data_IF_705912527198
#
_entry.id   IF_705912527198
#
_cell.length_a   1.000
_cell.length_b   1.000
_cell.length_c   1.000
_cell.angle_alpha   90.00
_cell.angle_beta   90.00
_cell.angle_gamma   90.00
#
_symmetry.space_group_name_H-M   'P 1'
#
loop_
_entity.id
_entity.type
_entity.pdbx_description
1 polymer ?
2 non-polymer ?
3 non-polymer ?
4 non-polymer ?
5 water ?
#
# COMPACT_ATOMS: atom_id res chain seq x y z
N UNK A 1 15.81 10.46 -2.57
CA UNK A 1 16.05 9.88 -1.22
C UNK A 1 15.85 8.35 -1.16
N UNK A 2 16.53 7.74 -0.20
CA UNK A 2 16.29 6.35 0.22
C UNK A 2 15.60 6.40 1.58
N UNK A 3 14.60 5.52 1.75
CA UNK A 3 13.63 5.46 2.88
C UNK A 3 13.63 4.02 3.41
N UNK A 4 13.81 3.80 4.72
CA UNK A 4 13.53 2.49 5.35
C UNK A 4 12.06 2.50 5.77
N UNK A 5 11.54 1.37 6.23
CA UNK A 5 10.10 1.17 6.42
C UNK A 5 9.78 0.88 7.89
N UNK A 6 10.67 1.26 8.82
CA UNK A 6 10.34 1.18 10.26
C UNK A 6 9.17 2.12 10.60
N UNK A 7 9.07 3.24 9.88
CA UNK A 7 7.97 4.21 10.00
C UNK A 7 7.19 4.25 8.68
N UNK A 8 5.96 4.73 8.72
CA UNK A 8 5.15 4.93 7.50
C UNK A 8 5.90 5.89 6.59
N UNK A 9 6.02 5.57 5.28
CA UNK A 9 6.80 6.37 4.32
C UNK A 9 5.98 7.57 3.84
N UNK A 10 5.91 8.57 4.70
CA UNK A 10 5.04 9.76 4.49
C UNK A 10 5.90 10.86 3.90
N UNK A 11 5.36 11.49 2.84
CA UNK A 11 6.05 12.59 2.10
C UNK A 11 5.11 13.79 2.05
N UNK A 12 5.67 14.97 1.84
CA UNK A 12 4.90 16.22 1.63
C UNK A 12 4.55 16.34 0.15
N UNK A 13 3.31 16.72 -0.13
CA UNK A 13 2.79 16.96 -1.48
C UNK A 13 2.25 18.38 -1.52
N UNK A 14 2.27 18.93 -2.70
CA UNK A 14 1.64 20.24 -3.02
C UNK A 14 0.78 20.00 -4.26
N UNK A 15 -0.48 20.34 -4.14
CA UNK A 15 -1.46 20.07 -5.20
C UNK A 15 -2.51 21.17 -5.15
N UNK A 16 -2.75 21.80 -6.30
CA UNK A 16 -3.73 22.89 -6.43
C UNK A 16 -3.45 23.96 -5.40
N UNK A 17 -2.17 24.23 -5.10
CA UNK A 17 -1.73 25.26 -4.14
C UNK A 17 -1.95 24.88 -2.68
N UNK A 18 -2.27 23.63 -2.38
CA UNK A 18 -2.55 23.12 -1.01
C UNK A 18 -1.42 22.17 -0.61
N UNK A 19 -0.98 22.26 0.63
CA UNK A 19 0.07 21.39 1.15
C UNK A 19 -0.59 20.30 1.97
N UNK A 20 -0.18 19.08 1.72
CA UNK A 20 -0.67 17.93 2.50
C UNK A 20 0.46 16.91 2.69
N UNK A 21 0.20 15.87 3.46
CA UNK A 21 1.10 14.71 3.59
C UNK A 21 0.42 13.49 2.96
N UNK A 22 1.19 12.55 2.47
CA UNK A 22 0.61 11.36 1.82
C UNK A 22 1.59 10.23 2.01
N UNK A 23 1.08 9.02 1.94
CA UNK A 23 1.84 7.78 2.16
C UNK A 23 2.28 7.26 0.79
N UNK A 24 3.59 7.04 0.61
CA UNK A 24 4.14 6.37 -0.62
C UNK A 24 3.70 4.91 -0.52
N UNK A 25 2.84 4.44 -1.43
CA UNK A 25 2.08 3.19 -1.23
C UNK A 25 2.27 2.28 -2.46
N UNK A 26 3.25 1.37 -2.38
CA UNK A 26 3.51 0.42 -3.50
C UNK A 26 2.31 -0.51 -3.70
N UNK A 27 1.41 -0.70 -2.73
CA UNK A 27 0.23 -1.57 -2.89
C UNK A 27 -0.95 -0.92 -3.58
N UNK A 28 -0.84 0.36 -3.92
CA UNK A 28 -1.92 1.19 -4.53
C UNK A 28 -1.58 1.40 -6.01
N UNK A 29 -2.44 0.96 -6.93
CA UNK A 29 -2.25 1.24 -8.37
C UNK A 29 -2.37 2.75 -8.58
N UNK A 30 -3.32 3.37 -7.88
CA UNK A 30 -3.76 4.77 -8.11
C UNK A 30 -3.49 5.65 -6.87
N UNK A 31 -3.51 6.96 -7.08
CA UNK A 31 -3.27 7.98 -6.02
C UNK A 31 -4.62 8.45 -5.52
N UNK A 32 -4.84 8.42 -4.21
CA UNK A 32 -6.16 8.72 -3.60
C UNK A 32 -5.96 9.75 -2.50
N UNK A 33 -6.57 10.93 -2.59
CA UNK A 33 -6.45 11.98 -1.54
C UNK A 33 -7.85 12.34 -1.05
N UNK A 34 -7.97 12.68 0.23
CA UNK A 34 -9.29 13.00 0.86
C UNK A 34 -9.42 14.52 1.05
N UNK A 35 -8.38 15.21 1.48
CA UNK A 35 -8.59 16.53 2.14
C UNK A 35 -8.36 17.70 1.17
N UNK A 36 -8.79 17.60 -0.11
CA UNK A 36 -8.30 18.50 -1.22
C UNK A 36 -9.45 18.93 -2.15
N UNK A 37 -9.37 20.20 -2.64
CA UNK A 37 -10.19 20.78 -3.74
C UNK A 37 -9.41 20.76 -5.06
N UNK A 38 -9.99 20.15 -6.10
CA UNK A 38 -9.46 20.34 -7.45
C UNK A 38 -10.55 20.97 -8.30
N UNK A 39 -10.16 21.85 -9.24
CA UNK A 39 -11.10 22.48 -10.17
C UNK A 39 -11.40 21.60 -11.39
N UNK A 40 -12.49 21.92 -12.08
CA UNK A 40 -12.77 21.40 -13.43
C UNK A 40 -13.54 20.10 -13.38
N UNK A 41 -13.57 19.40 -14.52
CA UNK A 41 -14.45 18.22 -14.71
C UNK A 41 -13.73 16.98 -14.15
N UNK A 42 -14.51 15.93 -13.92
CA UNK A 42 -14.08 14.69 -13.23
C UNK A 42 -15.10 13.58 -13.48
N UNK A 43 -14.68 12.32 -13.47
CA UNK A 43 -15.53 11.14 -13.76
C UNK A 43 -15.71 10.32 -12.48
N UNK A 44 -16.94 9.87 -12.15
CA UNK A 44 -17.15 8.97 -11.02
C UNK A 44 -16.33 7.70 -11.30
N UNK A 45 -15.73 7.12 -10.25
CA UNK A 45 -15.00 5.84 -10.33
C UNK A 45 -15.20 5.12 -8.99
N UNK A 46 -15.27 3.80 -9.04
CA UNK A 46 -15.33 2.95 -7.84
C UNK A 46 -13.98 2.23 -7.75
N UNK A 47 -13.41 2.16 -6.55
CA UNK A 47 -12.11 1.49 -6.28
C UNK A 47 -12.33 0.63 -5.05
N UNK A 48 -11.71 -0.54 -4.99
CA UNK A 48 -11.89 -1.47 -3.83
C UNK A 48 -10.61 -1.46 -3.00
N UNK A 49 -10.76 -1.79 -1.73
CA UNK A 49 -9.66 -2.03 -0.79
C UNK A 49 -10.06 -3.05 0.25
N UNK A 50 -9.26 -3.21 1.29
CA UNK A 50 -9.47 -4.29 2.31
C UNK A 50 -10.96 -4.30 2.71
N UNK A 51 -11.54 -3.15 3.06
CA UNK A 51 -12.86 -3.02 3.70
C UNK A 51 -14.04 -2.98 2.72
N UNK A 52 -13.77 -3.10 1.42
CA UNK A 52 -14.76 -3.11 0.33
C UNK A 52 -14.53 -2.03 -0.71
N UNK A 53 -15.47 -1.09 -0.84
CA UNK A 53 -15.57 -0.15 -1.98
C UNK A 53 -15.55 1.28 -1.45
N UNK A 54 -15.09 2.21 -2.28
CA UNK A 54 -15.21 3.68 -2.03
C UNK A 54 -15.49 4.37 -3.37
N UNK A 55 -16.44 5.30 -3.36
CA UNK A 55 -16.80 6.14 -4.53
C UNK A 55 -15.84 7.33 -4.54
N UNK A 56 -15.18 7.58 -5.68
CA UNK A 56 -14.13 8.62 -5.81
C UNK A 56 -14.41 9.44 -7.05
N UNK A 57 -13.90 10.68 -7.05
CA UNK A 57 -13.87 11.53 -8.25
C UNK A 57 -12.52 11.37 -8.91
N UNK A 58 -12.53 11.00 -10.18
CA UNK A 58 -11.30 10.93 -11.00
C UNK A 58 -11.02 12.28 -11.63
N UNK A 59 -9.84 12.84 -11.36
CA UNK A 59 -9.30 14.07 -11.99
C UNK A 59 -8.06 13.71 -12.78
N UNK A 60 -8.06 14.06 -14.07
CA UNK A 60 -6.97 13.67 -14.99
C UNK A 60 -6.03 14.85 -15.16
N UNK A 61 -4.77 14.55 -15.46
CA UNK A 61 -3.69 15.50 -15.78
C UNK A 61 -3.68 16.61 -14.73
N UNK A 62 -3.50 16.18 -13.47
CA UNK A 62 -3.38 17.07 -12.29
C UNK A 62 -1.90 17.31 -12.03
N UNK A 63 -1.48 18.58 -11.98
CA UNK A 63 -0.13 18.91 -11.54
C UNK A 63 0.01 18.65 -10.03
N UNK A 64 1.02 17.87 -9.62
CA UNK A 64 1.32 17.56 -8.19
C UNK A 64 2.82 17.55 -7.92
N UNK A 65 3.25 18.12 -6.80
CA UNK A 65 4.65 18.07 -6.34
C UNK A 65 4.73 17.06 -5.22
N UNK A 66 5.60 16.04 -5.35
CA UNK A 66 5.76 14.96 -4.33
C UNK A 66 7.20 15.02 -3.84
N UNK A 67 7.41 15.30 -2.56
CA UNK A 67 8.74 15.52 -1.95
C UNK A 67 9.63 16.25 -2.97
N UNK A 68 9.17 17.40 -3.49
CA UNK A 68 9.98 18.32 -4.33
C UNK A 68 9.86 18.06 -5.83
N UNK A 69 9.40 16.88 -6.25
CA UNK A 69 9.37 16.43 -7.66
C UNK A 69 8.02 16.73 -8.30
N UNK A 70 8.01 17.50 -9.39
CA UNK A 70 6.79 17.91 -10.11
C UNK A 70 6.40 16.82 -11.11
N UNK A 71 5.14 16.39 -11.09
CA UNK A 71 4.60 15.38 -12.03
C UNK A 71 3.19 15.81 -12.42
N UNK A 72 2.63 15.19 -13.45
CA UNK A 72 1.21 15.39 -13.82
C UNK A 72 0.62 13.99 -13.97
N UNK A 73 -0.51 13.75 -13.34
CA UNK A 73 -1.15 12.44 -13.42
C UNK A 73 -2.55 12.47 -12.91
N UNK A 74 -3.12 11.28 -12.86
CA UNK A 74 -4.50 11.08 -12.43
C UNK A 74 -4.48 11.08 -10.90
N UNK A 75 -5.42 11.82 -10.33
CA UNK A 75 -5.64 11.88 -8.86
C UNK A 75 -7.08 11.52 -8.60
N UNK A 76 -7.33 10.60 -7.68
CA UNK A 76 -8.68 10.26 -7.21
C UNK A 76 -8.94 11.02 -5.91
N UNK A 77 -10.08 11.70 -5.82
CA UNK A 77 -10.53 12.37 -4.57
C UNK A 77 -11.69 11.58 -3.98
N UNK A 78 -11.57 11.17 -2.73
CA UNK A 78 -12.65 10.43 -2.06
C UNK A 78 -12.26 10.11 -0.62
N UNK A 79 -13.16 9.45 0.14
CA UNK A 79 -12.86 9.11 1.52
C UNK A 79 -11.75 8.04 1.46
N UNK A 80 -10.65 8.35 2.09
CA UNK A 80 -9.58 7.39 2.39
C UNK A 80 -9.13 7.75 3.79
N UNK A 81 -8.85 6.74 4.64
CA UNK A 81 -8.36 7.04 5.98
C UNK A 81 -6.97 7.69 5.93
N UNK A 82 -6.22 7.48 4.84
CA UNK A 82 -4.88 8.05 4.62
C UNK A 82 -4.74 8.49 3.16
N UNK A 83 -4.18 9.69 2.95
CA UNK A 83 -3.79 10.14 1.60
C UNK A 83 -2.72 9.18 1.11
N UNK A 84 -2.86 8.72 -0.13
CA UNK A 84 -1.91 7.72 -0.67
C UNK A 84 -1.45 8.11 -2.07
N UNK A 85 -0.15 7.96 -2.27
CA UNK A 85 0.51 8.14 -3.59
C UNK A 85 0.67 6.74 -4.15
N UNK A 86 0.03 6.45 -5.27
CA UNK A 86 0.07 5.13 -5.92
C UNK A 86 1.15 5.00 -6.96
N UNK A 87 1.22 3.82 -7.58
CA UNK A 87 2.30 3.54 -8.54
C UNK A 87 2.14 4.47 -9.76
N UNK A 88 0.94 4.96 -10.07
CA UNK A 88 0.74 5.83 -11.26
C UNK A 88 1.68 7.03 -11.15
N UNK A 89 1.88 7.55 -9.95
CA UNK A 89 2.77 8.72 -9.76
C UNK A 89 4.17 8.31 -9.32
N UNK A 90 4.34 7.23 -8.55
CA UNK A 90 5.68 6.80 -8.10
C UNK A 90 6.56 6.39 -9.29
N UNK A 91 5.98 5.87 -10.36
CA UNK A 91 6.75 5.51 -11.60
C UNK A 91 7.34 6.79 -12.21
N UNK A 92 6.67 7.92 -12.07
CA UNK A 92 7.19 9.22 -12.59
C UNK A 92 8.44 9.63 -11.79
N UNK A 93 8.49 9.30 -10.50
CA UNK A 93 9.69 9.61 -9.65
C UNK A 93 10.87 8.65 -9.92
N UNK A 94 10.67 7.56 -10.66
CA UNK A 94 11.65 6.48 -10.84
C UNK A 94 11.86 5.70 -9.54
N UNK A 95 10.81 5.61 -8.71
CA UNK A 95 10.86 4.90 -7.42
C UNK A 95 11.08 3.40 -7.65
N UNK A 96 11.93 2.83 -6.81
CA UNK A 96 12.16 1.38 -6.74
C UNK A 96 12.03 0.86 -5.31
N UNK A 97 11.65 -0.39 -5.17
CA UNK A 97 11.79 -1.15 -3.91
C UNK A 97 13.08 -1.95 -4.00
N UNK A 98 13.82 -1.96 -2.92
CA UNK A 98 15.12 -2.67 -2.82
C UNK A 98 15.07 -3.58 -1.61
N UNK A 99 15.44 -4.86 -1.77
CA UNK A 99 15.85 -5.70 -0.62
C UNK A 99 16.88 -6.73 -1.09
N UNK B 1 16.82 -8.11 -4.37
CA UNK B 1 16.43 -7.53 -5.67
C UNK B 1 16.02 -6.05 -5.61
N UNK B 2 16.17 -5.38 -6.74
CA UNK B 2 15.59 -4.05 -7.00
C UNK B 2 14.43 -4.24 -7.95
N UNK B 3 13.29 -3.66 -7.67
CA UNK B 3 12.17 -3.70 -8.66
C UNK B 3 11.65 -2.28 -8.84
N UNK B 4 11.15 -2.05 -10.04
CA UNK B 4 10.47 -0.81 -10.45
C UNK B 4 8.96 -1.02 -10.23
N UNK B 5 8.14 0.00 -10.39
CA UNK B 5 6.72 -0.05 -10.00
C UNK B 5 5.81 0.15 -11.20
N UNK B 6 6.28 -0.16 -12.42
CA UNK B 6 5.37 -0.16 -13.58
C UNK B 6 4.32 -1.27 -13.48
N UNK B 7 4.67 -2.38 -12.83
CA UNK B 7 3.72 -3.48 -12.54
C UNK B 7 3.61 -3.59 -11.01
N UNK B 8 2.57 -4.27 -10.56
CA UNK B 8 2.37 -4.52 -9.13
C UNK B 8 3.54 -5.35 -8.62
N UNK B 9 4.14 -4.97 -7.47
CA UNK B 9 5.36 -5.61 -6.95
C UNK B 9 4.98 -6.89 -6.20
N UNK B 10 4.75 -7.93 -6.99
CA UNK B 10 4.20 -9.21 -6.47
C UNK B 10 5.38 -10.16 -6.30
N UNK B 11 5.41 -10.84 -5.15
CA UNK B 11 6.48 -11.80 -4.79
C UNK B 11 5.83 -13.11 -4.41
N UNK B 12 6.59 -14.18 -4.49
CA UNK B 12 6.17 -15.51 -4.02
C UNK B 12 6.45 -15.64 -2.53
N UNK B 13 5.50 -16.21 -1.80
CA UNK B 13 5.60 -16.45 -0.34
C UNK B 13 5.35 -17.94 -0.11
N UNK B 14 5.96 -18.45 0.95
CA UNK B 14 5.68 -19.81 1.47
C UNK B 14 5.36 -19.68 2.95
N UNK B 15 4.21 -20.21 3.33
CA UNK B 15 3.71 -20.05 4.71
C UNK B 15 2.89 -21.29 5.03
N UNK B 16 3.23 -21.89 6.17
CA UNK B 16 2.58 -23.13 6.62
C UNK B 16 2.56 -24.15 5.51
N UNK B 17 3.64 -24.28 4.73
CA UNK B 17 3.79 -25.29 3.66
C UNK B 17 2.98 -24.98 2.40
N UNK B 18 2.37 -23.80 2.32
CA UNK B 18 1.48 -23.36 1.20
C UNK B 18 2.21 -22.27 0.41
N UNK B 19 2.12 -22.34 -0.91
CA UNK B 19 2.74 -21.35 -1.79
C UNK B 19 1.66 -20.39 -2.23
N UNK B 20 1.97 -19.10 -2.12
CA UNK B 20 1.04 -18.05 -2.59
C UNK B 20 1.84 -16.89 -3.20
N UNK B 21 1.15 -15.93 -3.79
CA UNK B 21 1.73 -14.64 -4.23
C UNK B 21 1.18 -13.52 -3.32
N UNK B 22 1.93 -12.45 -3.17
CA UNK B 22 1.49 -11.35 -2.29
C UNK B 22 2.15 -10.09 -2.82
N UNK B 23 1.50 -8.96 -2.58
CA UNK B 23 1.94 -7.64 -2.99
C UNK B 23 2.84 -7.10 -1.90
N UNK B 24 4.04 -6.63 -2.27
CA UNK B 24 4.92 -5.85 -1.34
C UNK B 24 4.29 -4.45 -1.21
N UNK B 25 3.81 -4.11 -0.02
CA UNK B 25 2.86 -2.98 0.15
C UNK B 25 3.38 -2.02 1.22
N UNK B 26 4.12 -0.99 0.81
CA UNK B 26 4.65 0.06 1.74
C UNK B 26 3.50 0.80 2.43
N UNK B 27 2.28 0.80 1.91
CA UNK B 27 1.14 1.49 2.54
C UNK B 27 0.46 0.71 3.65
N UNK B 28 0.87 -0.53 3.86
CA UNK B 28 0.27 -1.50 4.82
C UNK B 28 1.20 -1.61 6.03
N UNK B 29 0.71 -1.28 7.24
CA UNK B 29 1.50 -1.47 8.47
C UNK B 29 1.71 -2.97 8.66
N UNK B 30 0.67 -3.75 8.38
CA UNK B 30 0.58 -5.20 8.71
C UNK B 30 0.43 -6.05 7.45
N UNK B 31 0.70 -7.34 7.59
CA UNK B 31 0.64 -8.34 6.51
C UNK B 31 -0.72 -9.02 6.59
N UNK B 32 -1.46 -9.07 5.49
CA UNK B 32 -2.85 -9.59 5.46
C UNK B 32 -2.96 -10.59 4.33
N UNK B 33 -3.30 -11.86 4.62
CA UNK B 33 -3.44 -12.92 3.60
C UNK B 33 -4.86 -13.50 3.69
N UNK B 34 -5.44 -13.88 2.57
CA UNK B 34 -6.82 -14.43 2.52
C UNK B 34 -6.79 -15.95 2.35
N UNK B 35 -5.94 -16.49 1.48
CA UNK B 35 -6.23 -17.82 0.89
C UNK B 35 -5.49 -18.92 1.67
N UNK B 36 -5.32 -18.86 3.02
CA UNK B 36 -4.37 -19.78 3.73
C UNK B 36 -4.84 -20.24 5.13
N UNK B 37 -4.44 -21.46 5.49
CA UNK B 37 -4.61 -22.16 6.80
C UNK B 37 -3.39 -21.95 7.70
N UNK B 38 -3.60 -21.43 8.91
CA UNK B 38 -2.55 -21.42 9.94
C UNK B 38 -3.05 -22.18 11.16
N UNK B 39 -2.16 -22.96 11.79
CA UNK B 39 -2.52 -23.74 12.97
C UNK B 39 -2.50 -22.88 14.24
N UNK B 40 -3.23 -23.31 15.27
CA UNK B 40 -3.03 -22.85 16.65
C UNK B 40 -3.90 -21.65 16.96
N UNK B 41 -3.53 -20.92 18.03
CA UNK B 41 -4.38 -19.87 18.62
C UNK B 41 -4.18 -18.55 17.85
N UNK B 42 -5.14 -17.65 17.97
CA UNK B 42 -5.18 -16.36 17.25
C UNK B 42 -6.14 -15.40 17.96
N UNK B 43 -6.06 -14.10 17.66
CA UNK B 43 -6.86 -13.05 18.35
C UNK B 43 -7.71 -12.31 17.32
N UNK B 44 -8.99 -12.02 17.64
CA UNK B 44 -9.79 -11.12 16.83
C UNK B 44 -8.99 -9.82 16.70
N UNK B 45 -9.04 -9.20 15.52
CA UNK B 45 -8.51 -7.83 15.30
C UNK B 45 -9.34 -7.19 14.19
N UNK B 46 -9.54 -5.88 14.30
CA UNK B 46 -10.23 -5.08 13.25
C UNK B 46 -9.17 -4.18 12.63
N UNK B 47 -9.11 -4.14 11.31
CA UNK B 47 -8.10 -3.33 10.56
C UNK B 47 -8.87 -2.46 9.57
N UNK B 48 -8.49 -1.20 9.46
CA UNK B 48 -9.22 -0.21 8.63
C UNK B 48 -8.47 -0.08 7.29
N UNK B 49 -9.22 -0.12 6.20
CA UNK B 49 -8.70 0.10 4.83
C UNK B 49 -9.54 1.12 4.10
N UNK B 50 -9.27 1.29 2.80
CA UNK B 50 -10.14 1.98 1.80
C UNK B 50 -11.39 1.12 1.59
N UNK B 51 -12.55 1.63 1.96
CA UNK B 51 -13.82 0.87 1.98
C UNK B 51 -14.25 0.51 3.39
N UNK B 52 -13.41 0.71 4.40
CA UNK B 52 -13.89 0.63 5.79
C UNK B 52 -13.07 -0.29 6.66
N UNK B 53 -13.62 -1.46 6.99
CA UNK B 53 -13.05 -2.39 8.00
C UNK B 53 -13.21 -3.83 7.49
N UNK B 54 -12.27 -4.69 7.84
CA UNK B 54 -12.45 -6.18 7.78
C UNK B 54 -12.05 -6.75 9.13
N UNK B 55 -12.80 -7.76 9.58
CA UNK B 55 -12.48 -8.59 10.75
C UNK B 55 -11.44 -9.62 10.28
N UNK B 56 -10.33 -9.72 11.00
CA UNK B 56 -9.19 -10.62 10.64
C UNK B 56 -8.83 -11.44 11.86
N UNK B 57 -8.15 -12.56 11.64
CA UNK B 57 -7.50 -13.35 12.70
C UNK B 57 -6.03 -12.96 12.77
N UNK B 58 -5.58 -12.54 13.94
CA UNK B 58 -4.16 -12.26 14.21
C UNK B 58 -3.48 -13.54 14.65
N UNK B 59 -2.46 -13.95 13.90
CA UNK B 59 -1.54 -15.08 14.22
C UNK B 59 -0.15 -14.52 14.45
N UNK B 60 0.43 -14.79 15.63
CA UNK B 60 1.76 -14.26 16.00
C UNK B 60 2.82 -15.31 15.75
N UNK B 61 4.05 -14.85 15.54
CA UNK B 61 5.29 -15.64 15.39
C UNK B 61 5.06 -16.75 14.36
N UNK B 62 4.57 -16.32 13.19
CA UNK B 62 4.37 -17.20 12.02
C UNK B 62 5.64 -17.19 11.19
N UNK B 63 6.20 -18.38 10.94
CA UNK B 63 7.29 -18.51 9.97
C UNK B 63 6.78 -18.32 8.54
N UNK B 64 7.43 -17.42 7.77
CA UNK B 64 7.05 -17.09 6.36
C UNK B 64 8.29 -16.84 5.52
N UNK B 65 8.33 -17.40 4.30
CA UNK B 65 9.40 -17.16 3.32
C UNK B 65 8.87 -16.17 2.30
N UNK B 66 9.56 -15.04 2.12
CA UNK B 66 9.13 -13.96 1.16
C UNK B 66 10.25 -13.82 0.13
N UNK B 67 9.98 -14.15 -1.13
CA UNK B 67 10.97 -14.15 -2.22
C UNK B 67 12.30 -14.73 -1.67
N UNK B 68 12.24 -15.91 -1.03
CA UNK B 68 13.43 -16.68 -0.60
C UNK B 68 13.89 -16.39 0.82
N UNK B 69 13.43 -15.28 1.42
CA UNK B 69 13.88 -14.80 2.75
C UNK B 69 12.96 -15.30 3.88
N UNK B 70 13.52 -16.05 4.82
CA UNK B 70 12.78 -16.61 5.96
C UNK B 70 12.68 -15.54 7.05
N UNK B 71 11.47 -15.30 7.56
CA UNK B 71 11.21 -14.35 8.67
C UNK B 71 10.14 -14.97 9.57
N UNK B 72 9.95 -14.40 10.74
CA UNK B 72 8.84 -14.79 11.66
C UNK B 72 8.19 -13.49 12.09
N UNK B 73 6.87 -13.41 11.94
CA UNK B 73 6.15 -12.20 12.32
C UNK B 73 4.68 -12.46 12.43
N UNK B 74 3.97 -11.38 12.66
CA UNK B 74 2.52 -11.38 12.80
C UNK B 74 1.94 -11.46 11.38
N UNK B 75 0.99 -12.35 11.21
CA UNK B 75 0.20 -12.50 9.96
C UNK B 75 -1.27 -12.34 10.31
N UNK B 76 -1.97 -11.48 9.59
CA UNK B 76 -3.44 -11.34 9.70
C UNK B 76 -4.06 -12.19 8.60
N UNK B 77 -5.04 -13.03 8.96
CA UNK B 77 -5.84 -13.81 7.97
C UNK B 77 -7.23 -13.20 7.93
N UNK B 78 -7.70 -12.80 6.74
CA UNK B 78 -9.04 -12.24 6.59
C UNK B 78 -9.34 -11.92 5.14
N UNK B 79 -10.56 -11.41 4.87
CA UNK B 79 -10.92 -10.95 3.54
C UNK B 79 -9.98 -9.80 3.17
N UNK B 80 -9.26 -10.00 2.07
CA UNK B 80 -8.53 -8.92 1.38
C UNK B 80 -8.63 -9.28 -0.09
N UNK B 81 -8.88 -8.27 -0.94
CA UNK B 81 -8.94 -8.52 -2.37
C UNK B 81 -7.56 -8.94 -2.93
N UNK B 82 -6.48 -8.61 -2.21
CA UNK B 82 -5.09 -8.95 -2.59
C UNK B 82 -4.32 -9.33 -1.32
N UNK B 83 -3.54 -10.42 -1.38
CA UNK B 83 -2.59 -10.77 -0.31
C UNK B 83 -1.57 -9.65 -0.25
N UNK B 84 -1.27 -9.20 0.96
CA UNK B 84 -0.33 -8.05 1.12
C UNK B 84 0.73 -8.33 2.18
N UNK B 85 1.95 -7.98 1.83
CA UNK B 85 3.12 -8.02 2.76
C UNK B 85 3.28 -6.59 3.24
N UNK B 86 3.12 -6.37 4.54
CA UNK B 86 3.22 -5.03 5.12
C UNK B 86 4.58 -4.73 5.68
N UNK B 87 4.72 -3.54 6.26
CA UNK B 87 6.06 -3.08 6.72
C UNK B 87 6.52 -3.97 7.88
N UNK B 88 5.61 -4.62 8.62
CA UNK B 88 6.03 -5.47 9.77
C UNK B 88 7.02 -6.51 9.26
N UNK B 89 6.80 -7.04 8.05
CA UNK B 89 7.71 -8.07 7.49
C UNK B 89 8.75 -7.47 6.53
N UNK B 90 8.43 -6.40 5.79
CA UNK B 90 9.42 -5.81 4.86
C UNK B 90 10.63 -5.25 5.63
N UNK B 91 10.45 -4.79 6.86
CA UNK B 91 11.59 -4.27 7.69
C UNK B 91 12.55 -5.42 7.99
N UNK B 92 12.03 -6.64 8.09
CA UNK B 92 12.85 -7.86 8.33
C UNK B 92 13.65 -8.21 7.08
N UNK B 93 13.23 -7.81 5.88
CA UNK B 93 14.02 -7.94 4.64
C UNK B 93 15.05 -6.81 4.45
N UNK B 94 15.01 -5.76 5.27
CA UNK B 94 15.81 -4.53 5.05
C UNK B 94 15.39 -3.80 3.77
N UNK B 95 14.11 -3.86 3.43
CA UNK B 95 13.54 -3.19 2.25
C UNK B 95 13.60 -1.67 2.40
N UNK B 96 13.91 -1.00 1.31
CA UNK B 96 13.89 0.47 1.22
C UNK B 96 13.12 0.92 -0.03
N UNK B 97 12.53 2.10 0.04
CA UNK B 97 12.06 2.83 -1.15
C UNK B 97 13.13 3.81 -1.55
N UNK B 98 13.38 3.90 -2.84
CA UNK B 98 14.40 4.77 -3.42
C UNK B 98 13.75 5.62 -4.50
N UNK B 99 13.96 6.95 -4.46
CA UNK B 99 13.73 7.81 -5.65
C UNK B 99 14.65 9.02 -5.58
X LIG C 1 0.52 22.47 -7.41
X LIG C 1 0.24 23.65 -6.66
X LIG C 1 1.99 22.32 -7.71
X LIG C 1 2.50 23.51 -8.32
X LIG C 1 2.28 21.15 -8.62
X LIG C 1 3.57 21.26 -9.22
X LIG D 1 -1.61 8.88 -13.77
X LIG E 1 11.80 4.22 8.61
X LIG F 1 -6.24 1.61 -5.18
X LIG F 1 -5.48 2.38 -4.31
X LIG F 1 -5.41 2.03 -2.97
X LIG F 1 -6.08 0.90 -2.52
X LIG F 1 -6.84 0.14 -3.40
X LIG F 1 -6.91 0.49 -4.72
X LIG F 1 -6.02 0.43 -0.82
X LIG F 1 -5.76 1.60 -0.02
X LIG F 1 -7.18 -0.35 -0.58
X LIG F 1 -4.73 -0.57 -0.68
X LIG F 1 -4.80 -1.80 -1.50
X LIG F 1 -4.37 -3.09 -0.81
X LIG F 1 -5.22 -3.42 0.41
X LIG F 1 -4.43 -4.22 -1.82
X LIG F 1 -3.39 0.00 -0.47
X LIG F 1 -2.82 -0.31 0.91
X LIG F 1 -1.46 0.06 0.98
X LIG F 1 -3.58 0.40 2.04
X LIG F 1 -3.19 -0.16 3.32
X LIG F 1 -4.00 -0.84 4.12
X LIG F 1 -5.17 -1.11 3.91
X LIG F 1 -3.34 -1.19 5.26
X LIG F 1 -4.05 -1.97 6.26
X LIG F 1 -3.23 -3.20 6.53
X LIG F 1 -2.18 -2.79 7.40
X LIG F 1 -2.65 -1.68 8.16
X LIG F 1 -1.81 -0.55 8.00
X LIG F 1 -2.54 0.54 7.46
X LIG F 1 -4.00 0.24 7.75
X LIG F 1 -4.02 -1.28 7.63
X LIG F 1 -3.32 1.92 2.10
X LIG F 1 -3.35 2.99 4.40
X LIG F 1 -4.03 3.42 5.52
X LIG F 1 -5.40 3.32 5.59
X LIG F 1 -6.10 2.76 4.53
X LIG F 1 -5.42 2.34 3.41
X LIG F 1 -4.04 2.48 3.31
X LIG F 1 -6.32 2.00 -6.49
X LIG F 1 -6.45 0.96 -7.46
X LIG F 1 -4.29 0.70 9.06
X LIG F 1 -4.70 2.06 9.10
X LIG G 1 8.87 -20.77 6.60
X LIG G 1 10.17 -20.40 6.12
X LIG G 1 8.30 -21.94 5.83
X LIG G 1 8.61 -21.82 4.46
X LIG G 1 6.79 -22.08 5.97
X LIG G 1 6.31 -23.24 5.30
#
# INVERSE_FOLDING_TARGET
PQITLWKRPIVTIKIGGQLREALLDTGADDTVLEDIDLPGRWKPKLIVGIGGFVKVRQYEQVPIEIAGHKVVGTVLIGPTPSNIIGRNLMTQLGATLNF
PQITLWKRPIVTIKIGGQLREALLDTGADDTVLEDIDLPGRWKPKLIVGIGGFVKVRQYEQVPIEIAGHKVVGTVLIGPTPSNIIGRNLMTQLGATLNF
GOL C1 O1 C2 O2 C3 O3
CL CL
CL CL
G04 C2 C3 C4 C5 C6 C7 S8 O9 O10 N11 C12 C13 C14 C15 C16 C17 O18 C19 N20 C21 O22 O23 C24 C25 O26 C27 O28 C29 C30 C31 C32 C33 C34 C35 C36 C37 C38 O39 C40 O41 C42
GOL C1 O1 C2 O2 C3 O3
#
